data_IF_367580788874
#
_entry.id   IF_367580788874
#
_cell.length_a   1.000
_cell.length_b   1.000
_cell.length_c   1.000
_cell.angle_alpha   90.00
_cell.angle_beta   90.00
_cell.angle_gamma   90.00
#
_symmetry.space_group_name_H-M   'P 1'
#
loop_
_entity.id
_entity.type
_entity.pdbx_description
1 polymer ?
#
# COMPACT_ATOMS: atom_id res chain seq x y z
N UNK A 1 -3.64 -9.15 -10.76
CA UNK A 1 -3.06 -8.02 -9.87
C UNK A 1 -3.82 -8.48 -8.73
N UNK A 2 -3.04 -7.89 -7.49
CA UNK A 2 -4.00 -7.99 -6.45
C UNK A 2 -3.86 -6.35 -6.02
N UNK A 3 -5.05 -6.08 -5.24
CA UNK A 3 -5.22 -4.69 -4.70
C UNK A 3 -5.32 -4.96 -3.50
N UNK A 4 -4.87 -4.29 -2.23
CA UNK A 4 -5.55 -3.93 -0.82
C UNK A 4 -5.80 -2.51 -0.86
N UNK A 5 -6.35 -2.99 0.28
CA UNK A 5 -6.82 -1.80 1.01
C UNK A 5 -7.49 -1.50 2.20
N UNK A 6 -6.79 -0.70 3.46
CA UNK A 6 -7.35 -0.89 4.77
C UNK A 6 -8.28 0.86 4.70
N UNK A 7 -9.31 0.93 5.04
CA UNK A 7 -10.32 1.89 4.99
C UNK A 7 -11.17 1.75 6.48
N UNK A 8 -11.46 2.53 7.24
CA UNK A 8 -12.30 2.95 8.54
C UNK A 8 -12.25 1.65 9.44
N UNK A 9 -10.96 0.81 9.31
CA UNK A 9 -10.44 -0.39 10.08
C UNK A 9 -10.23 -1.24 9.29
N UNK A 10 -11.83 -0.98 8.48
CA UNK A 10 -11.75 -2.85 7.18
C UNK A 10 -10.56 -2.64 6.77
N UNK A 11 -9.81 -3.99 6.59
CA UNK A 11 -8.78 -4.51 5.49
C UNK A 11 -9.61 -4.94 3.85
N UNK A 12 -9.54 -4.93 3.02
CA UNK A 12 -9.88 -5.89 2.11
C UNK A 12 -9.05 -5.97 0.58
N UNK A 13 -8.99 -7.33 0.10
CA UNK A 13 -7.62 -7.70 -0.31
C UNK A 13 -8.31 -8.52 -1.53
N UNK A 14 -8.48 -8.07 -2.84
CA UNK A 14 -9.08 -8.44 -3.84
C UNK A 14 -7.95 -8.97 -5.06
N UNK A 15 -8.37 -10.18 -5.94
CA UNK A 15 -7.27 -10.58 -6.36
C UNK A 15 -8.37 -10.72 -7.96
N UNK A 16 -7.41 -10.30 -8.88
CA UNK A 16 -7.98 -10.40 -10.40
C UNK A 16 -7.32 -10.91 -11.30
N UNK A 17 -7.48 -11.68 -12.10
CA UNK A 17 -7.11 -12.34 -13.22
C UNK A 17 -6.67 -11.15 -14.38
N UNK A 18 -6.77 -11.83 -15.57
CA UNK A 18 -6.46 -10.63 -17.00
C UNK A 18 -7.88 -9.99 -16.89
N UNK A 19 -8.84 -11.47 -16.87
CA UNK A 19 -10.16 -10.49 -17.60
C UNK A 19 -11.02 -9.56 -16.61
N UNK A 20 -10.91 -9.70 -15.18
CA UNK A 20 -11.50 -9.11 -14.38
C UNK A 20 -10.92 -7.91 -13.70
N UNK A 21 -9.55 -7.61 -14.27
CA UNK A 21 -8.69 -6.69 -13.42
C UNK A 21 -9.18 -5.69 -13.83
N UNK A 22 -10.19 -4.90 -14.93
CA UNK A 22 -10.77 -4.23 -15.15
C UNK A 22 -11.70 -3.46 -14.13
N UNK A 23 -12.51 -4.51 -13.66
CA UNK A 23 -13.67 -4.34 -12.60
C UNK A 23 -12.87 -4.15 -10.83
N UNK A 24 -11.83 -4.68 -10.72
CA UNK A 24 -10.87 -4.38 -9.84
C UNK A 24 -10.21 -2.99 -9.70
N UNK A 25 -10.20 -2.24 -11.13
CA UNK A 25 -9.72 -0.96 -11.02
C UNK A 25 -11.19 -0.11 -11.25
N UNK A 26 -12.24 -0.17 -11.09
CA UNK A 26 -13.38 0.53 -11.28
C UNK A 26 -13.52 0.24 -9.64
N UNK A 27 -13.45 -1.03 -9.01
CA UNK A 27 -13.86 -0.91 -7.38
C UNK A 27 -12.83 0.14 -6.63
N UNK A 28 -11.31 -0.17 -7.09
CA UNK A 28 -10.38 1.01 -6.67
C UNK A 28 -11.20 1.93 -6.80
N UNK A 29 -11.17 2.80 -7.65
CA UNK A 29 -11.84 4.59 -8.11
C UNK A 29 -12.70 4.54 -7.23
N UNK A 30 -13.85 3.31 -7.10
CA UNK A 30 -14.92 3.60 -6.11
C UNK A 30 -14.52 3.55 -4.79
N UNK A 31 -13.82 2.65 -3.82
CA UNK A 31 -13.25 2.71 -2.96
C UNK A 31 -12.39 4.39 -2.31
N UNK A 32 -11.14 4.76 -3.04
CA UNK A 32 -10.83 5.94 -3.14
C UNK A 32 -11.36 7.13 -3.47
N UNK A 33 -12.82 6.90 -3.68
CA UNK A 33 -13.86 8.29 -3.81
C UNK A 33 -14.18 8.46 -2.14
N UNK A 34 -13.64 10.01 -1.91
CA UNK A 34 -13.93 10.70 -0.51
C UNK A 34 -13.04 10.59 0.05
N UNK A 35 -11.57 9.78 -0.33
CA UNK A 35 -10.37 9.64 0.54
C UNK A 35 -9.96 11.06 0.34
N UNK A 36 -9.64 11.61 1.63
CA UNK A 36 -8.60 13.07 1.62
C UNK A 36 -7.30 13.03 1.47
N UNK A 37 -6.69 11.45 1.72
CA UNK A 37 -5.41 10.93 1.36
C UNK A 37 -5.16 9.57 1.16
N UNK A 38 -4.61 9.15 0.82
CA UNK A 38 -4.16 7.64 0.42
C UNK A 38 -2.42 7.31 0.84
N UNK A 39 -2.58 6.85 2.25
CA UNK A 39 -0.88 6.22 2.70
C UNK A 39 -0.67 5.04 2.14
N UNK A 40 1.06 5.56 1.86
CA UNK A 40 1.50 3.77 0.77
C UNK A 40 3.49 4.10 1.65
N UNK A 41 3.30 2.56 1.58
CA UNK A 41 4.77 2.49 1.16
C UNK A 41 5.72 1.59 0.32
N UNK A 42 6.46 2.87 -0.40
CA UNK A 42 7.15 2.81 -1.42
C UNK A 42 5.92 3.03 -2.44
N UNK A 43 4.97 3.41 -2.22
CA UNK A 43 3.68 3.55 -3.77
C UNK A 43 3.29 4.28 -4.78
N UNK A 44 4.65 5.79 -4.23
CA UNK A 44 4.56 7.17 -5.07
C UNK A 44 5.39 6.66 -6.62
N UNK A 45 6.57 5.18 -5.68
CA UNK A 45 7.26 4.73 -6.98
C UNK A 45 7.33 3.77 -7.70
N UNK A 46 6.05 2.96 -7.07
CA UNK A 46 5.44 1.75 -7.41
C UNK A 46 4.04 1.38 -7.98
N UNK A 47 3.03 1.27 -6.46
CA UNK A 47 1.98 1.09 -6.92
C UNK A 47 1.20 2.19 -7.33
N UNK A 48 0.90 3.21 -7.05
CA UNK A 48 0.54 4.54 -8.13
C UNK A 48 0.37 4.94 -9.53
N UNK A 49 2.46 4.79 -9.62
CA UNK A 49 2.04 4.46 -11.23
C UNK A 49 2.11 2.88 -12.35
N UNK A 50 1.92 1.92 -11.42
CA UNK A 50 1.42 0.66 -11.69
C UNK A 50 -0.19 0.72 -12.01
N UNK A 51 -0.47 1.06 -10.84
CA UNK A 51 -2.60 1.00 -11.13
C UNK A 51 -2.87 2.41 -11.87
N UNK A 52 -2.20 3.06 -12.62
CA UNK A 52 -2.36 3.96 -13.33
C UNK A 52 -1.72 3.28 -15.23
N UNK A 53 -0.78 2.99 -15.02
CA UNK A 53 -0.31 1.96 -16.08
C UNK A 53 -1.65 0.79 -16.44
N UNK A 54 -1.49 0.12 -15.53
CA UNK A 54 -2.66 -0.94 -15.87
C UNK A 54 -4.37 -0.19 -16.45
N UNK A 55 -4.68 1.17 -15.41
CA UNK A 55 -5.85 2.14 -16.12
C UNK A 55 -5.75 2.48 -17.28
N UNK A 56 -4.67 2.49 -17.87
CA UNK A 56 -4.60 3.39 -19.07
C UNK A 56 -4.67 2.73 -19.99
N UNK A 57 -4.19 1.05 -20.01
CA UNK A 57 -4.05 0.02 -20.42
C UNK A 57 -5.19 -0.66 -20.82
N UNK A 58 -6.06 -0.52 -20.02
CA UNK A 58 -7.71 -0.89 -19.56
C UNK A 58 -9.32 -0.39 -20.00
N UNK A 59 -8.20 1.13 -20.61
CA UNK A 59 -9.27 2.24 -20.56
C UNK A 59 -10.01 2.62 -19.09
N UNK A 60 -9.68 2.29 -18.48
CA UNK A 60 -10.13 2.54 -16.83
C UNK A 60 -9.93 4.50 -16.31
N UNK A 61 -11.31 4.78 -16.24
CA UNK A 61 -10.66 6.28 -15.94
C UNK A 61 -10.41 6.37 -14.05
N UNK A 62 -9.06 6.73 -14.10
CA UNK A 62 -8.44 6.97 -12.90
C UNK A 62 -7.61 8.17 -13.08
N UNK A 63 -8.31 9.28 -13.50
CA UNK A 63 -7.92 10.69 -13.82
C UNK A 63 -7.52 11.29 -12.16
N UNK A 64 -8.27 10.88 -11.60
CA UNK A 64 -7.98 12.02 -9.99
C UNK A 64 -7.05 10.79 -9.24
N UNK A 65 -6.59 9.79 -9.73
CA UNK A 65 -5.28 8.81 -8.72
C UNK A 65 -4.69 10.07 -8.46
N UNK A 66 -3.60 10.55 -9.72
CA UNK A 66 -2.37 11.31 -9.88
C UNK A 66 -2.87 12.68 -8.90
N UNK A 67 -3.93 13.00 -8.86
CA UNK A 67 -4.66 14.27 -7.97
C UNK A 67 -5.08 14.27 -6.88
N UNK A 68 -4.90 12.98 -6.04
CA UNK A 68 -4.88 12.72 -4.59
C UNK A 68 -3.98 12.71 -3.98
N UNK A 69 -4.14 13.85 -2.87
CA UNK A 69 -3.07 13.76 -1.88
C UNK A 69 -2.85 12.72 -1.21
N UNK A 70 -1.31 12.09 -0.82
CA UNK A 70 -0.49 10.98 -1.02
C UNK A 70 0.20 11.30 0.03
N UNK A 71 0.43 10.21 0.85
CA UNK A 71 1.94 10.55 2.04
C UNK A 71 2.14 8.75 2.23
N UNK A 72 3.95 9.20 1.51
CA UNK A 72 4.23 7.52 1.38
C UNK A 72 5.53 7.79 2.53
N UNK A 73 5.07 6.96 3.35
CA UNK A 73 5.92 6.29 4.46
C UNK A 73 7.48 6.16 4.19
N UNK A 74 7.31 5.45 3.45
CA UNK A 74 8.85 5.04 2.67
C UNK A 74 9.34 6.41 2.50
N UNK A 75 8.84 7.36 1.33
CA UNK A 75 9.99 8.42 1.26
C UNK A 75 9.82 9.41 2.61
N UNK A 76 9.03 9.51 2.84
CA UNK A 76 9.36 10.17 4.59
C UNK A 76 10.47 9.43 5.17
N UNK A 77 10.03 8.02 6.01
CA UNK A 77 11.37 7.62 6.27
C UNK A 77 12.21 7.73 6.29
N UNK A 78 12.79 7.52 4.55
CA UNK A 78 14.39 7.97 3.76
C UNK A 78 14.79 9.38 4.12
N UNK A 79 13.77 10.42 4.33
CA UNK A 79 13.84 11.89 4.49
C UNK A 79 14.48 12.26 6.03
N UNK A 80 13.68 11.31 6.59
CA UNK A 80 13.77 12.44 8.06
C UNK A 80 14.22 11.23 8.81
N UNK A 81 14.66 9.96 8.68
CA UNK A 81 15.38 8.75 9.80
C UNK A 81 16.54 8.47 9.29
N UNK A 82 17.43 7.91 9.91
CA UNK A 82 19.14 7.33 9.16
C UNK A 82 18.63 5.95 9.86
N UNK A 83 18.34 4.65 9.07
CA UNK A 83 18.21 4.08 9.32
C UNK A 83 18.95 2.72 8.57
N UNK A 84 19.35 1.88 9.14
CA UNK A 84 20.32 0.62 7.95
C UNK A 84 19.38 0.17 6.95
N UNK A 85 18.28 0.19 6.81
CA UNK A 85 17.45 -0.43 5.65
C UNK A 85 16.11 -0.29 6.38
N UNK A 86 15.37 0.29 5.00
CA UNK A 86 14.21 0.93 4.55
C UNK A 86 12.40 -0.46 5.11
N UNK A 87 13.15 -1.48 4.64
CA UNK A 87 12.16 -2.45 4.53
C UNK A 87 11.23 -2.18 5.23
N UNK A 88 9.23 -2.06 4.83
CA UNK A 88 8.36 -1.69 5.82
C UNK A 88 8.82 -2.43 7.38
N UNK A 89 9.61 -4.18 7.09
CA UNK A 89 9.49 -5.05 8.55
C UNK A 89 10.87 -3.98 9.12
N UNK A 90 11.53 -3.97 8.71
CA UNK A 90 12.55 -3.17 9.31
C UNK A 90 12.48 -1.93 10.03
N UNK A 91 11.51 -1.25 9.18
CA UNK A 91 11.05 0.15 9.60
C UNK A 91 10.02 0.00 11.02
N UNK A 92 9.15 -0.68 10.58
CA UNK A 92 8.27 -1.02 11.65
C UNK A 92 8.85 -1.67 13.01
N UNK A 93 10.20 -2.40 12.57
CA UNK A 93 10.59 -3.16 13.92
C UNK A 93 11.55 -1.78 15.04
N UNK A 94 12.30 -0.94 14.04
CA UNK A 94 12.63 -0.13 14.47
C UNK A 94 11.92 0.87 15.30
N UNK A 95 10.63 0.95 15.11
CA UNK A 95 9.64 2.24 15.97
C UNK A 95 8.59 1.25 16.74
N UNK A 96 9.41 -0.21 16.72
CA UNK A 96 8.05 -1.16 17.64
C UNK A 96 6.60 -1.14 17.43
N UNK A 97 6.37 -1.51 15.75
CA UNK A 97 5.40 -1.61 15.52
C UNK A 97 5.34 -3.08 14.78
N UNK A 98 5.53 -4.19 15.84
CA UNK A 98 5.55 -5.34 15.45
C UNK A 98 4.51 -6.32 14.53
N UNK A 99 4.17 -7.27 13.66
CA UNK A 99 3.44 -8.08 13.33
C UNK A 99 2.82 -8.49 14.51
N UNK A 100 1.69 -9.15 14.68
CA UNK A 100 1.52 -10.36 15.71
C UNK A 100 1.35 -11.67 15.32
N UNK A 101 2.25 -11.84 13.79
CA UNK A 101 2.51 -13.26 13.19
C UNK A 101 3.37 -13.14 12.38
N UNK A 102 4.47 -13.69 12.76
CA UNK A 102 5.57 -13.75 11.37
C UNK A 102 5.54 -14.39 10.23
N UNK A 103 5.52 -13.58 9.05
CA UNK A 103 5.44 -14.60 7.67
C UNK A 103 6.76 -14.65 7.57
N UNK A 104 6.62 -16.13 7.69
CA UNK A 104 8.18 -16.95 7.39
C UNK A 104 7.97 -17.16 5.37
N UNK A 105 8.61 -15.70 4.92
CA UNK A 105 9.14 -15.73 3.77
C UNK A 105 9.11 -17.21 2.61
N UNK A 106 7.88 -17.08 1.90
CA UNK A 106 7.44 -17.24 0.72
C UNK A 106 8.12 -15.98 -0.07
N UNK A 107 9.05 -16.32 -0.68
CA UNK A 107 9.30 -15.21 -1.91
C UNK A 107 7.99 -14.96 -2.54
N UNK A 108 7.32 -13.82 -2.36
CA UNK A 108 6.07 -13.01 -3.05
C UNK A 108 6.57 -12.84 -4.22
N UNK A 109 7.87 -12.80 -4.83
CA UNK A 109 7.74 -12.76 -6.10
C UNK A 109 6.73 -14.24 -6.72
N UNK A 110 7.91 -15.56 -6.21
CA UNK A 110 7.60 -16.59 -6.47
C UNK A 110 5.81 -16.91 -6.63
N UNK A 111 5.34 -16.40 -5.33
CA UNK A 111 3.73 -16.60 -4.86
C UNK A 111 3.08 -15.80 -6.18
N UNK A 112 3.53 -14.58 -6.23
CA UNK A 112 2.57 -14.28 -7.38
C UNK A 112 2.67 -14.51 -8.80
N UNK A 113 3.55 -15.26 -9.13
CA UNK A 113 3.98 -15.97 -10.48
C UNK A 113 3.04 -17.35 -10.27
N UNK A 114 3.11 -17.79 -9.28
CA UNK A 114 2.22 -19.20 -8.83
C UNK A 114 0.57 -18.68 -9.15
N UNK A 115 -0.01 -17.65 -8.22
CA UNK A 115 -0.76 -17.03 -8.36
C UNK A 115 -1.44 -16.31 -9.70
N UNK A 116 -0.95 -15.96 -10.47
CA UNK A 116 -0.98 -15.95 -11.89
C UNK A 116 -1.28 -16.53 -12.67
N UNK A 117 -1.31 -17.75 -12.06
CA UNK A 117 -1.80 -19.02 -13.01
C UNK A 117 -2.70 -19.51 -12.14
N UNK A 118 -3.45 -19.22 -11.32
CA UNK A 118 -4.65 -19.87 -10.31
C UNK A 118 -4.07 -20.61 -9.48
N UNK A 119 -2.45 -20.83 -9.45
CA UNK A 119 -2.77 -21.93 -8.01
C UNK A 119 -3.11 -20.73 -7.00
N UNK A 120 -4.16 -21.87 -5.81
CA UNK A 120 -4.85 -21.14 -4.73
C UNK A 120 -4.48 -20.65 -3.86
N UNK A 121 -3.41 -22.07 -3.53
CA UNK A 121 -2.66 -21.44 -2.00
C UNK A 121 -2.06 -20.15 -2.25
N UNK A 122 -1.20 -19.95 -3.49
CA UNK A 122 -0.30 -18.77 -3.77
C UNK A 122 -1.22 -17.60 -3.37
N UNK A 123 -2.19 -17.72 -4.03
CA UNK A 123 -3.54 -16.53 -3.90
C UNK A 123 -3.62 -16.20 -2.54
N UNK A 124 -3.86 -17.42 -1.92
CA UNK A 124 -4.34 -17.15 -0.18
C UNK A 124 -2.84 -16.55 0.52
N UNK A 125 -2.19 -17.16 0.14
CA UNK A 125 -0.69 -16.71 0.86
C UNK A 125 -0.36 -15.11 0.37
N UNK A 126 -0.39 -14.97 -0.53
CA UNK A 126 -0.13 -13.02 -1.49
C UNK A 126 -1.44 -12.42 -0.66
N UNK A 127 -2.69 -12.97 -0.43
CA UNK A 127 -3.76 -12.39 0.12
C UNK A 127 -3.20 -12.36 1.80
N UNK A 128 -3.03 -13.22 2.08
CA UNK A 128 -2.73 -13.11 3.99
C UNK A 128 -1.63 -11.77 3.88
N UNK A 129 -0.74 -12.11 3.33
CA UNK A 129 0.77 -10.55 3.18
C UNK A 129 0.27 -9.56 2.92
N UNK A 130 -0.71 -9.39 1.85
CA UNK A 130 -0.98 -7.57 1.59
C UNK A 130 -1.76 -7.21 2.94
N UNK A 131 -3.00 -8.18 3.45
CA UNK A 131 -3.40 -7.89 4.66
C UNK A 131 -2.68 -7.45 5.76
N UNK A 132 -2.05 -7.82 5.74
CA UNK A 132 -0.66 -7.74 7.70
C UNK A 132 0.27 -6.70 6.98
N UNK A 133 0.55 -6.49 5.72
CA UNK A 133 1.06 -5.26 5.26
C UNK A 133 0.49 -4.12 5.66
N UNK A 134 -1.02 -4.02 5.05
CA UNK A 134 -1.81 -3.20 5.12
C UNK A 134 -1.85 -2.52 6.75
N UNK A 135 -1.95 -3.65 7.95
CA UNK A 135 -2.23 -3.61 9.28
C UNK A 135 -0.99 -3.35 10.00
N UNK A 136 0.44 -3.50 9.15
CA UNK A 136 1.98 -2.94 9.30
C UNK A 136 1.89 -1.55 9.03
N UNK A 137 1.58 -1.08 8.05
CA UNK A 137 1.57 -0.08 7.09
C UNK A 137 0.71 1.37 7.93
N UNK A 138 -0.52 0.97 9.02
CA UNK A 138 -1.21 1.51 9.85
C UNK A 138 -0.61 1.77 10.90
N UNK A 139 -0.04 0.65 11.44
CA UNK A 139 0.48 0.61 12.53
C UNK A 139 2.18 1.50 12.56
N UNK A 140 2.60 1.79 11.67
CA UNK A 140 3.46 2.25 11.19
C UNK A 140 3.28 3.85 11.10
N UNK A 141 1.92 4.26 10.16
CA UNK A 141 1.46 5.77 10.17
C UNK A 141 1.15 5.98 11.43
N UNK A 142 0.07 5.39 12.54
CA UNK A 142 0.13 5.58 14.02
C UNK A 142 1.34 6.44 14.35
N UNK A 143 2.00 5.66 14.62
CA UNK A 143 3.52 5.76 15.36
C UNK A 143 3.86 7.06 14.92
N UNK A 144 3.78 7.23 13.40
CA UNK A 144 4.19 8.96 13.03
C UNK A 144 3.63 9.49 12.33
N UNK A 145 2.59 9.39 12.76
CA UNK A 145 1.62 10.79 12.68
C UNK A 145 1.47 11.88 13.26
N UNK A 146 1.97 11.78 14.42
CA UNK A 146 3.04 12.65 15.33
C UNK A 146 3.83 14.03 14.57
N UNK A 147 4.68 13.71 13.43
CA UNK A 147 5.53 13.98 12.88
C UNK A 147 5.45 14.64 11.60
N UNK A 148 3.96 13.69 11.27
CA UNK A 148 3.44 13.82 9.48
C UNK A 148 3.03 15.40 9.50
N UNK A 149 2.23 15.43 10.78
CA UNK A 149 1.85 17.08 11.28
C UNK A 149 3.04 17.47 11.75
N UNK A 150 4.03 18.26 10.33
CA UNK A 150 4.49 19.29 10.64
C UNK A 150 3.55 20.36 11.18
N UNK A 151 3.50 21.49 12.00
CA UNK A 151 2.66 22.55 12.04
C UNK A 151 3.34 23.78 10.71
N UNK A 152 2.71 24.52 10.35
CA UNK A 152 3.43 25.38 9.52
C UNK A 152 3.93 25.95 10.64
N UNK A 153 5.54 26.67 10.99
CA UNK A 153 5.84 27.71 11.65
C UNK A 153 4.86 28.96 10.94
N UNK A 154 4.11 29.42 10.87
CA UNK A 154 3.60 30.53 11.51
C UNK A 154 4.06 31.40 12.87
N UNK A 155 5.09 31.95 12.72
CA UNK A 155 5.37 32.96 13.15
C UNK A 155 6.81 33.44 13.25
N UNK A 156 7.00 34.15 12.50
CA UNK A 156 8.00 35.21 12.22
C UNK A 156 8.13 36.14 11.31
N UNK A 157 7.11 37.53 11.41
CA UNK A 157 6.95 38.45 10.18
C UNK A 157 5.24 38.91 10.53
#
# INVERSE_FOLDING_TARGET
MAIGLLRDGKVEVKFAGRQNERELLEWLRAELKGCDCVVTWYGSKFDLPFILSRAISLRVDMRELPKMRSIDLYDWCREYLKLSSYKLEDVANFIGARREVEFRGNDVHALSLLAARGNKEAMAAITDHCKEDLILLKKIYEKLEPYLEVPRGEKVG
#
